data_IF_607667539035
#
_entry.id   IF_607667539035
#
_cell.length_a   1.000
_cell.length_b   1.000
_cell.length_c   1.000
_cell.angle_alpha   90.00
_cell.angle_beta   90.00
_cell.angle_gamma   90.00
#
_symmetry.space_group_name_H-M   'P 1'
#
loop_
_entity.id
_entity.type
_entity.pdbx_description
1 polymer ?
#
# COMPACT_ATOMS: atom_id res chain seq x y z
N UNK A 1 -9.74 -3.36 -21.01
CA UNK A 1 -10.21 -4.66 -21.38
C UNK A 1 -10.14 -5.83 -20.61
N UNK A 2 -10.60 -7.02 -20.33
CA UNK A 2 -10.03 -7.83 -19.13
C UNK A 2 -10.66 -9.23 -19.62
N UNK A 3 -9.88 -10.16 -19.96
CA UNK A 3 -10.21 -11.49 -20.86
C UNK A 3 -10.15 -12.50 -19.68
N UNK A 4 -11.09 -13.33 -19.71
CA UNK A 4 -10.86 -14.47 -18.60
C UNK A 4 -10.85 -15.67 -19.57
N UNK A 5 -9.77 -16.40 -19.30
CA UNK A 5 -9.73 -17.72 -20.11
C UNK A 5 -10.42 -18.87 -19.04
N UNK A 6 -10.96 -19.75 -19.84
CA UNK A 6 -11.28 -21.37 -19.34
C UNK A 6 -10.52 -22.05 -18.31
N UNK A 7 -11.27 -22.68 -17.82
CA UNK A 7 -10.88 -23.06 -16.46
C UNK A 7 -9.58 -24.50 -17.57
N UNK A 8 -8.23 -24.93 -17.55
CA UNK A 8 -7.75 -25.58 -18.30
C UNK A 8 -7.51 -25.13 -19.42
N UNK A 9 -7.47 -23.78 -20.02
CA UNK A 9 -7.03 -23.30 -21.14
C UNK A 9 -5.45 -23.60 -21.49
N UNK A 10 -5.41 -24.44 -22.29
CA UNK A 10 -3.48 -24.62 -22.57
C UNK A 10 -3.25 -23.31 -22.35
N UNK A 11 -1.13 -23.72 -22.49
CA UNK A 11 -0.20 -21.92 -22.88
C UNK A 11 -0.42 -22.15 -24.67
N UNK A 12 -1.09 -22.44 -25.56
CA UNK A 12 -1.24 -22.21 -26.76
C UNK A 12 -2.23 -21.16 -26.91
N UNK A 13 -3.74 -21.74 -26.82
CA UNK A 13 -4.73 -21.05 -26.05
C UNK A 13 -4.53 -19.94 -25.51
N UNK A 14 -3.91 -19.39 -24.55
CA UNK A 14 -3.13 -18.15 -23.87
C UNK A 14 -2.40 -17.64 -24.98
N UNK A 15 -1.00 -18.11 -25.11
CA UNK A 15 -0.55 -17.24 -26.10
C UNK A 15 -1.38 -16.86 -27.43
N UNK A 16 -2.08 -17.24 -28.52
CA UNK A 16 -2.88 -17.15 -29.39
C UNK A 16 -3.80 -16.02 -28.97
N UNK A 17 -4.39 -15.82 -27.81
CA UNK A 17 -5.16 -14.81 -27.66
C UNK A 17 -4.41 -13.31 -27.12
N UNK A 18 -3.31 -13.81 -26.15
CA UNK A 18 -1.76 -12.78 -26.09
C UNK A 18 -1.95 -12.07 -27.67
N UNK A 19 -1.43 -13.18 -28.99
CA UNK A 19 -0.99 -12.45 -29.37
C UNK A 19 -1.84 -11.18 -30.43
N UNK A 20 -3.07 -12.17 -30.59
CA UNK A 20 -4.11 -11.25 -30.63
C UNK A 20 -4.68 -9.95 -30.25
N UNK A 21 -4.44 -9.67 -28.99
CA UNK A 21 -4.49 -8.78 -28.14
C UNK A 21 -3.22 -7.51 -28.52
N UNK A 22 -1.63 -8.04 -28.77
CA UNK A 22 -0.91 -7.12 -28.93
C UNK A 22 -0.78 -6.97 -30.55
N UNK A 23 -1.33 -7.34 -31.55
CA UNK A 23 -1.05 -7.40 -32.73
C UNK A 23 -2.79 -6.64 -33.36
N UNK A 24 -3.73 -6.23 -32.21
CA UNK A 24 -4.37 -5.72 -32.16
C UNK A 24 -4.12 -3.95 -31.90
N UNK A 25 -2.76 -4.16 -31.37
CA UNK A 25 -1.87 -2.87 -30.63
C UNK A 25 -1.78 -2.24 -29.39
N UNK A 26 -2.31 -3.25 -28.38
CA UNK A 26 -3.08 -3.29 -26.83
C UNK A 26 -1.32 -3.68 -26.27
N UNK A 27 -1.17 -3.49 -25.08
CA UNK A 27 -0.28 -4.43 -24.58
C UNK A 27 -1.13 -5.23 -23.31
N UNK A 28 -0.90 -6.05 -22.99
CA UNK A 28 -1.07 -7.36 -22.14
C UNK A 28 -0.57 -7.85 -21.43
N UNK A 29 -1.06 -7.63 -20.32
CA UNK A 29 -0.95 -8.07 -19.02
C UNK A 29 -1.38 -9.29 -18.59
N UNK A 30 -0.51 -10.42 -18.22
CA UNK A 30 -1.10 -12.12 -17.46
C UNK A 30 -1.26 -11.85 -16.06
N UNK A 31 -2.35 -12.32 -15.62
CA UNK A 31 -2.67 -12.85 -14.35
C UNK A 31 -3.10 -14.56 -14.04
N UNK A 32 -2.08 -15.40 -13.65
CA UNK A 32 -2.62 -16.78 -13.76
C UNK A 32 -3.26 -16.81 -11.69
N UNK A 33 -4.24 -17.34 -11.77
CA UNK A 33 -4.56 -17.16 -10.41
C UNK A 33 -4.64 -19.33 -10.56
N UNK A 34 -5.31 -19.82 -9.33
CA UNK A 34 -5.20 -21.17 -9.04
C UNK A 34 -6.04 -21.81 -10.00
N UNK A 35 -7.39 -21.41 -10.52
CA UNK A 35 -8.17 -22.05 -11.19
C UNK A 35 -8.47 -21.34 -13.05
N UNK A 36 -8.16 -19.80 -13.20
CA UNK A 36 -8.18 -19.63 -14.17
C UNK A 36 -6.91 -18.42 -14.55
N UNK A 37 -6.84 -18.12 -15.99
CA UNK A 37 -5.91 -17.44 -16.60
C UNK A 37 -6.59 -15.92 -16.61
N UNK A 38 -6.07 -14.95 -16.47
CA UNK A 38 -6.50 -13.81 -17.06
C UNK A 38 -5.66 -12.66 -17.11
N UNK A 39 -5.97 -12.12 -18.86
CA UNK A 39 -5.35 -11.07 -19.88
C UNK A 39 -6.04 -10.17 -19.49
N UNK A 40 -4.90 -8.72 -18.97
CA UNK A 40 -5.52 -7.21 -18.90
C UNK A 40 -5.01 -7.03 -20.07
N UNK A 41 -6.30 -6.17 -21.35
CA UNK A 41 -5.31 -6.14 -22.44
C UNK A 41 -5.71 -4.07 -21.67
N UNK A 42 -4.43 -3.21 -21.93
CA UNK A 42 -4.33 -1.95 -22.15
C UNK A 42 -4.50 -1.04 -23.18
N UNK A 43 -5.09 0.07 -23.18
CA UNK A 43 -4.81 1.29 -24.02
C UNK A 43 -5.87 0.93 -25.06
N UNK A 44 -7.20 -0.27 -24.55
CA UNK A 44 -7.94 -0.12 -25.66
C UNK A 44 -9.31 1.28 -25.71
N UNK A 45 -9.28 1.60 -26.64
CA UNK A 45 -10.48 2.47 -26.86
C UNK A 45 -11.63 2.07 -26.70
N UNK A 46 -12.82 3.19 -26.65
CA UNK A 46 -14.22 2.89 -26.02
C UNK A 46 -14.80 2.27 -27.04
N UNK A 47 -14.41 2.43 -28.23
CA UNK A 47 -15.32 2.12 -29.82
C UNK A 47 -14.78 0.82 -30.23
N UNK A 48 -13.78 0.55 -29.26
CA UNK A 48 -12.96 -1.48 -29.86
C UNK A 48 -14.55 -1.91 -29.81
N UNK A 49 -14.27 -2.81 -31.06
CA UNK A 49 -14.90 -4.25 -31.30
C UNK A 49 -14.49 -5.31 -30.35
N UNK A 50 -14.80 -5.55 -29.08
CA UNK A 50 -14.28 -6.78 -28.32
C UNK A 50 -14.68 -8.04 -28.25
N UNK A 51 -16.10 -8.39 -29.43
CA UNK A 51 -16.57 -9.60 -29.67
C UNK A 51 -16.06 -10.48 -30.51
N UNK A 52 -14.67 -10.52 -31.15
CA UNK A 52 -13.77 -11.23 -31.73
C UNK A 52 -13.39 -11.92 -31.07
N UNK A 53 -12.94 -11.36 -29.66
CA UNK A 53 -12.33 -12.07 -28.77
C UNK A 53 -12.91 -13.05 -27.89
N UNK A 54 -14.48 -12.33 -28.09
CA UNK A 54 -15.25 -13.86 -27.25
C UNK A 54 -15.13 -15.25 -28.18
N UNK A 55 -14.98 -14.81 -29.59
CA UNK A 55 -15.10 -16.24 -29.84
C UNK A 55 -13.95 -17.03 -30.13
N UNK A 56 -12.62 -16.62 -29.36
CA UNK A 56 -11.33 -17.37 -29.47
C UNK A 56 -11.73 -18.32 -28.64
N UNK A 57 -10.53 -19.54 -29.04
CA UNK A 57 -11.23 -21.10 -28.04
C UNK A 57 -10.22 -20.99 -27.22
N UNK A 58 -10.65 -21.12 -26.05
CA UNK A 58 -9.92 -21.49 -24.68
C UNK A 58 -10.33 -19.70 -23.83
N UNK A 59 -11.25 -18.62 -24.52
CA UNK A 59 -11.81 -17.66 -23.81
C UNK A 59 -12.89 -17.64 -23.22
N UNK A 60 -13.27 -18.36 -21.93
CA UNK A 60 -14.70 -17.54 -21.30
C UNK A 60 -15.34 -17.11 -21.31
N UNK A 61 -14.92 -15.20 -21.39
CA UNK A 61 -15.46 -14.01 -21.10
C UNK A 61 -14.85 -13.12 -21.57
N UNK A 62 -15.31 -12.16 -21.97
CA UNK A 62 -15.09 -10.93 -22.18
C UNK A 62 -15.22 -9.74 -21.56
N UNK A 63 -14.53 -8.93 -20.36
CA UNK A 63 -15.21 -8.08 -19.21
C UNK A 63 -14.86 -6.90 -19.88
N UNK A 64 -15.79 -5.91 -20.53
CA UNK A 64 -15.53 -5.02 -20.92
C UNK A 64 -15.29 -3.90 -19.42
N UNK A 65 -14.04 -3.29 -19.36
CA UNK A 65 -14.01 -2.30 -17.73
C UNK A 65 -14.36 -0.90 -18.31
N UNK A 66 -15.15 -0.03 -17.82
CA UNK A 66 -15.61 0.65 -17.90
C UNK A 66 -15.25 1.64 -17.31
N UNK A 67 -14.19 1.56 -16.04
CA UNK A 67 -13.81 2.14 -15.37
C UNK A 67 -12.00 2.55 -15.69
N UNK A 68 -11.72 3.77 -15.72
CA UNK A 68 -10.44 4.49 -16.54
C UNK A 68 -9.25 3.42 -16.22
N UNK A 69 -9.25 2.71 -14.99
CA UNK A 69 -8.36 1.99 -14.90
C UNK A 69 -8.27 0.82 -14.64
N UNK A 70 -7.40 -0.18 -14.89
CA UNK A 70 -7.53 -1.44 -15.88
C UNK A 70 -7.05 -2.47 -15.07
N UNK A 71 -5.57 -2.55 -14.67
CA UNK A 71 -4.94 -3.23 -13.81
C UNK A 71 -5.55 -3.27 -12.11
N UNK A 72 -5.95 -2.14 -12.18
CA UNK A 72 -5.92 -1.96 -10.52
C UNK A 72 -7.39 -2.51 -10.16
N UNK A 73 -8.20 -2.72 -11.31
CA UNK A 73 -9.81 -3.25 -11.24
C UNK A 73 -9.61 -4.75 -10.56
N UNK A 74 -10.98 -4.92 -9.22
CA UNK A 74 -11.73 -6.13 -9.12
C UNK A 74 -11.69 -7.43 -10.22
N UNK A 75 -12.00 -7.18 -11.69
CA UNK A 75 -12.41 -8.00 -12.23
C UNK A 75 -10.84 -8.19 -12.98
N UNK A 76 -10.07 -7.79 -12.56
CA UNK A 76 -8.23 -8.15 -13.38
C UNK A 76 -7.85 -9.05 -12.37
N UNK A 77 -8.19 -9.52 -11.13
CA UNK A 77 -8.28 -10.30 -10.13
C UNK A 77 -9.15 -10.56 -9.02
N UNK A 78 -10.03 -11.16 -9.43
CA UNK A 78 -11.11 -11.02 -8.54
C UNK A 78 -10.76 -12.01 -6.91
N UNK A 79 -10.14 -12.43 -6.86
CA UNK A 79 -9.68 -13.14 -5.71
C UNK A 79 -9.03 -12.45 -5.04
N UNK A 80 -8.65 -11.52 -5.50
CA UNK A 80 -7.82 -10.14 -4.52
C UNK A 80 -6.42 -10.58 -4.64
N UNK A 81 -5.47 -9.57 -4.34
CA UNK A 81 -4.08 -9.68 -4.36
C UNK A 81 -3.50 -9.58 -2.85
N UNK A 82 -2.85 -10.41 -2.63
CA UNK A 82 -1.83 -10.56 -1.36
C UNK A 82 -0.31 -10.31 -1.91
N UNK A 83 0.06 -9.15 -1.07
CA UNK A 83 1.94 -9.27 -1.19
C UNK A 83 2.16 -9.68 0.05
N UNK A 84 3.16 -10.50 -0.51
CA UNK A 84 4.00 -11.28 0.85
C UNK A 84 5.90 -10.82 0.99
N UNK A 85 5.75 -10.34 1.91
CA UNK A 85 7.08 -10.00 2.63
C UNK A 85 8.03 -11.10 2.43
N UNK A 86 7.34 -12.06 2.57
CA UNK A 86 7.86 -12.94 3.25
C UNK A 86 7.76 -13.16 5.01
N UNK A 87 8.44 -14.45 5.63
CA UNK A 87 8.20 -14.91 7.04
C UNK A 87 6.79 -14.79 7.80
N UNK A 88 5.68 -14.71 6.93
CA UNK A 88 4.43 -15.09 7.18
C UNK A 88 3.79 -13.69 6.60
N UNK A 89 4.19 -12.67 6.74
CA UNK A 89 3.48 -11.20 6.69
C UNK A 89 3.30 -11.13 5.32
N UNK A 90 1.84 -10.65 5.60
CA UNK A 90 1.28 -10.21 4.12
C UNK A 90 0.29 -9.24 4.32
N UNK A 91 0.03 -8.52 3.38
CA UNK A 91 -1.12 -7.52 2.77
C UNK A 91 -1.80 -8.31 2.29
N UNK A 92 -3.20 -8.10 2.27
CA UNK A 92 -4.95 -8.47 1.67
C UNK A 92 -4.73 -10.27 1.77
N UNK A 93 -4.46 -11.05 2.61
CA UNK A 93 -4.43 -12.49 3.28
C UNK A 93 -5.45 -11.92 4.42
N UNK A 94 -5.25 -13.24 5.50
CA UNK A 94 -6.13 -13.33 6.80
C UNK A 94 -5.78 -12.54 7.89
N UNK A 95 -4.73 -11.86 8.13
CA UNK A 95 -3.54 -11.40 8.61
C UNK A 95 -3.88 -9.70 8.36
N UNK A 96 -4.04 -8.68 9.58
CA UNK A 96 -4.01 -7.42 9.55
C UNK A 96 -2.37 -6.63 9.88
N UNK A 97 -1.76 -6.88 8.96
CA UNK A 97 -0.31 -6.20 9.10
C UNK A 97 -0.05 -4.96 9.58
N UNK A 98 0.33 -5.04 10.92
CA UNK A 98 0.84 -3.39 11.52
C UNK A 98 2.20 -2.90 11.13
N UNK A 99 2.27 -1.68 10.62
CA UNK A 99 3.17 -0.87 10.65
C UNK A 99 3.48 0.37 11.70
N UNK A 100 4.32 -0.09 12.62
CA UNK A 100 5.11 0.63 13.53
C UNK A 100 6.08 1.25 13.36
N UNK A 101 6.13 2.70 14.38
CA UNK A 101 7.61 3.02 14.15
C UNK A 101 7.60 4.78 14.30
N UNK A 102 8.55 5.42 14.25
CA UNK A 102 8.33 6.97 14.29
C UNK A 102 8.74 7.44 13.14
N UNK A 103 7.84 8.83 13.41
CA UNK A 103 7.86 9.69 11.99
C UNK A 103 9.10 9.81 11.21
N UNK A 104 9.76 10.58 11.98
CA UNK A 104 11.95 10.01 11.80
C UNK A 104 12.25 9.30 12.19
N UNK A 105 13.22 8.88 11.73
CA UNK A 105 14.51 9.02 12.23
C UNK A 105 15.51 9.92 13.05
N UNK A 106 16.10 10.04 14.54
CA UNK A 106 16.16 11.04 14.75
C UNK A 106 17.91 11.09 15.90
N UNK A 107 17.98 9.58 16.18
CA UNK A 107 19.27 8.94 16.54
C UNK A 107 19.18 7.75 16.38
N UNK A 108 20.20 6.99 16.85
CA UNK A 108 20.34 5.05 16.70
C UNK A 108 19.55 4.65 17.91
N UNK A 109 19.52 5.54 19.45
CA UNK A 109 18.82 5.19 20.49
C UNK A 109 17.49 5.46 20.29
N UNK A 110 16.22 6.18 19.91
CA UNK A 110 15.85 6.23 20.00
C UNK A 110 15.21 5.14 18.64
N UNK A 111 15.56 5.17 17.35
CA UNK A 111 14.95 4.10 16.54
C UNK A 111 15.36 2.82 17.13
N UNK A 112 16.55 2.48 17.76
CA UNK A 112 16.36 0.61 18.62
C UNK A 112 15.62 0.61 19.84
N UNK A 113 15.11 1.56 20.44
CA UNK A 113 14.34 1.81 21.01
C UNK A 113 12.83 1.52 21.01
N UNK A 114 12.77 2.17 19.76
CA UNK A 114 10.94 2.12 19.50
C UNK A 114 11.00 1.09 18.66
N UNK A 115 11.99 0.05 17.89
CA UNK A 115 11.95 -0.96 17.40
C UNK A 115 11.50 -2.32 18.32
N UNK A 116 12.66 -1.76 19.34
CA UNK A 116 12.18 -3.07 20.61
C UNK A 116 10.71 -2.96 20.60
N UNK A 117 10.33 -1.63 21.15
CA UNK A 117 8.83 -1.75 21.34
C UNK A 117 8.12 -1.98 20.57
N UNK A 118 7.92 -1.90 19.24
CA UNK A 118 7.01 -2.06 18.36
C UNK A 118 7.01 -3.36 18.04
N UNK A 119 8.31 -4.29 18.05
CA UNK A 119 8.73 -5.69 18.14
C UNK A 119 8.13 -6.79 19.11
N UNK A 120 8.19 -5.97 19.90
CA UNK A 120 8.00 -6.58 21.60
C UNK A 120 5.99 -6.55 21.30
N UNK A 121 5.47 -5.42 21.17
CA UNK A 121 3.73 -5.19 20.73
C UNK A 121 3.31 -6.60 20.52
N UNK A 122 4.12 -6.98 19.25
CA UNK A 122 3.60 -7.93 17.97
C UNK A 122 3.88 -7.00 16.51
N UNK A 123 4.13 -5.93 15.95
CA UNK A 123 4.68 -5.06 15.23
C UNK A 123 5.53 -5.91 14.16
N UNK A 124 5.30 -6.27 12.95
CA UNK A 124 6.46 -7.44 12.10
C UNK A 124 6.86 -6.10 11.01
N UNK A 125 6.63 -4.84 11.02
CA UNK A 125 6.96 -3.89 10.18
C UNK A 125 7.44 -2.98 10.67
N UNK A 126 8.78 -1.89 10.46
CA UNK A 126 9.26 -0.69 11.43
C UNK A 126 8.86 0.36 9.86
N UNK A 127 8.39 1.34 10.65
CA UNK A 127 8.31 2.24 9.30
C UNK A 127 8.77 3.48 10.40
N UNK A 128 9.60 4.19 9.35
CA UNK A 128 10.29 5.48 9.95
C UNK A 128 11.03 5.95 8.78
N UNK A 129 10.52 7.15 8.46
CA UNK A 129 11.32 8.29 7.62
C UNK A 129 12.62 8.99 7.49
N UNK A 130 13.75 8.42 6.71
CA UNK A 130 15.03 8.84 6.76
C UNK A 130 15.35 10.38 6.42
N UNK A 131 14.21 10.47 5.05
CA UNK A 131 13.89 11.66 4.27
C UNK A 131 12.61 12.40 4.62
N UNK A 132 12.38 14.27 4.55
CA UNK A 132 11.12 14.61 5.41
C UNK A 132 11.00 15.85 4.25
N UNK A 133 9.30 15.45 3.49
CA UNK A 133 9.31 16.77 2.71
C UNK A 133 8.44 17.79 3.70
N UNK A 134 9.66 18.69 3.40
CA UNK A 134 8.79 20.17 4.77
C UNK A 134 8.42 21.10 3.99
N UNK A 135 7.51 21.51 4.53
CA UNK A 135 7.15 23.17 3.64
C UNK A 135 7.85 24.02 4.16
N UNK A 136 9.02 24.16 5.19
CA UNK A 136 10.04 24.74 5.72
C UNK A 136 11.36 24.25 5.17
N UNK A 137 12.36 25.05 4.78
CA UNK A 137 13.66 24.74 4.54
C UNK A 137 14.24 24.47 5.55
N UNK A 138 13.67 25.47 6.82
CA UNK A 138 14.40 25.32 8.26
C UNK A 138 14.24 24.10 9.24
N UNK A 139 12.77 23.42 8.50
CA UNK A 139 12.52 22.25 9.46
C UNK A 139 13.59 21.12 9.16
N UNK A 140 13.64 20.39 10.06
CA UNK A 140 14.56 19.02 10.27
C UNK A 140 14.05 18.15 9.11
N UNK A 141 15.12 18.20 7.96
CA UNK A 141 15.27 17.56 6.92
C UNK A 141 14.85 15.94 6.78
N UNK A 142 15.31 15.29 7.90
CA UNK A 142 15.90 13.90 8.20
C UNK A 142 17.50 13.51 7.90
N UNK A 143 17.57 12.60 8.02
CA UNK A 143 18.93 12.14 8.59
C UNK A 143 19.27 11.30 7.30
N UNK A 144 18.93 11.80 5.86
CA UNK A 144 19.32 10.83 4.71
C UNK A 144 19.77 9.42 4.82
N UNK A 145 20.51 9.20 4.13
CA UNK A 145 21.08 7.43 4.17
C UNK A 145 21.64 7.25 5.62
N UNK A 146 22.26 8.16 5.93
CA UNK A 146 22.77 7.32 7.64
C UNK A 146 21.53 7.39 8.31
N UNK A 147 19.80 7.78 7.97
CA UNK A 147 19.12 7.58 8.41
C UNK A 147 18.38 6.13 8.33
N UNK A 148 18.68 5.67 7.01
CA UNK A 148 18.20 4.79 6.19
C UNK A 148 19.31 3.50 6.79
N UNK A 149 20.08 3.55 7.15
CA UNK A 149 21.37 2.58 7.89
C UNK A 149 20.77 1.91 9.01
N UNK A 150 20.71 3.49 9.65
CA UNK A 150 19.71 3.04 11.30
C UNK A 150 18.69 2.61 11.42
N UNK A 151 17.88 2.53 10.30
CA UNK A 151 16.30 2.04 10.52
C UNK A 151 16.64 0.27 10.16
N UNK A 152 17.46 0.00 9.10
CA UNK A 152 18.15 -1.26 8.59
C UNK A 152 18.93 -1.63 9.82
N UNK A 153 19.45 -1.67 10.21
CA UNK A 153 20.53 -1.85 11.62
C UNK A 153 19.63 -2.54 12.64
N UNK A 154 18.68 -1.59 12.91
CA UNK A 154 17.47 -1.56 14.04
C UNK A 154 16.22 -2.84 13.99
N UNK A 155 15.73 -2.44 12.77
CA UNK A 155 15.13 -3.56 12.15
C UNK A 155 15.44 -5.25 12.15
N UNK A 156 16.53 -5.38 11.65
CA UNK A 156 17.76 -6.43 11.73
C UNK A 156 17.81 -7.06 12.83
N UNK A 157 18.23 -6.05 13.99
CA UNK A 157 18.10 -6.51 15.44
C UNK A 157 17.02 -7.19 15.83
N UNK A 158 15.86 -6.60 15.76
CA UNK A 158 14.46 -7.51 16.03
C UNK A 158 13.10 -8.04 15.21
N UNK A 159 14.48 -8.27 13.72
CA UNK A 159 13.45 -9.54 12.73
C UNK A 159 12.49 -8.40 12.05
N UNK A 160 12.37 -7.27 11.96
CA UNK A 160 11.23 -6.30 11.28
C UNK A 160 11.72 -6.22 10.05
N UNK A 161 10.31 -6.26 9.01
CA UNK A 161 10.57 -5.25 7.83
C UNK A 161 10.34 -3.87 7.96
N UNK A 162 11.18 -3.03 6.79
CA UNK A 162 11.71 -1.81 6.55
C UNK A 162 10.34 -0.95 5.95
N UNK A 163 9.46 -0.46 6.00
CA UNK A 163 8.77 0.98 5.13
C UNK A 163 9.48 2.04 5.64
N UNK A 164 10.17 2.68 4.12
CA UNK A 164 10.35 4.15 4.57
C UNK A 164 10.04 4.85 3.56
N UNK A 165 9.60 5.99 3.36
CA UNK A 165 9.13 6.89 2.14
C UNK A 165 10.19 7.41 1.19
N UNK A 166 10.39 7.18 -0.09
CA UNK A 166 10.85 7.58 -1.04
C UNK A 166 10.58 9.28 -1.83
N UNK A 167 10.96 10.01 -1.92
CA UNK A 167 10.69 10.94 -2.32
C UNK A 167 10.89 11.42 -3.16
N UNK A 168 12.04 10.79 -4.01
CA UNK A 168 12.46 11.70 -5.57
C UNK A 168 13.25 10.38 -6.62
N UNK A 169 13.13 10.18 -7.90
CA UNK A 169 13.67 9.36 -8.73
C UNK A 169 15.34 8.69 -7.84
N UNK A 170 16.11 9.35 -7.64
CA UNK A 170 17.70 9.01 -7.47
C UNK A 170 17.42 8.80 -6.13
N UNK A 171 16.74 8.88 -5.47
CA UNK A 171 16.65 7.90 -3.83
C UNK A 171 16.39 6.27 -4.17
N UNK A 172 15.67 6.00 -5.11
CA UNK A 172 15.27 4.91 -5.59
C UNK A 172 16.51 3.33 -5.80
N UNK A 173 17.43 3.96 -6.29
CA UNK A 173 18.92 2.81 -6.60
C UNK A 173 19.63 2.58 -4.84
N UNK A 174 19.61 3.54 -3.72
CA UNK A 174 20.28 3.83 -2.69
C UNK A 174 19.33 3.21 -1.70
N UNK A 175 18.46 3.59 -1.80
CA UNK A 175 16.75 2.98 -0.83
C UNK A 175 16.51 1.50 -0.66
N UNK A 176 16.61 1.02 -2.34
CA UNK A 176 16.59 -0.58 -2.59
C UNK A 176 17.43 -1.21 -1.84
N UNK A 177 18.68 -0.98 -1.26
CA UNK A 177 19.54 -1.50 -0.26
C UNK A 177 18.95 -1.94 1.25
N UNK A 178 18.11 -0.58 1.53
CA UNK A 178 17.45 -0.52 2.89
C UNK A 178 16.12 -0.82 3.28
N UNK A 179 14.96 -0.85 2.04
CA UNK A 179 13.76 -0.77 2.62
C UNK A 179 13.17 -2.31 2.12
N UNK A 180 12.53 -2.82 2.60
CA UNK A 180 11.67 -4.04 1.90
C UNK A 180 10.20 -3.33 1.36
N UNK A 181 9.83 -2.35 1.74
CA UNK A 181 8.97 -1.41 0.68
C UNK A 181 9.22 -0.39 0.83
N UNK A 182 8.68 0.39 -0.49
CA UNK A 182 8.65 1.79 -0.93
C UNK A 182 7.53 2.45 -0.48
N UNK A 183 7.58 3.50 0.09
CA UNK A 183 6.39 4.16 0.79
C UNK A 183 5.92 5.62 -0.25
N UNK A 184 5.17 5.52 -0.90
CA UNK A 184 4.81 7.14 -1.27
C UNK A 184 3.76 7.85 -0.83
N UNK A 185 4.42 9.10 -0.28
CA UNK A 185 4.10 9.80 0.51
C UNK A 185 2.73 10.67 -0.31
N UNK A 186 1.56 11.11 0.51
CA UNK A 186 0.46 11.62 -0.15
C UNK A 186 0.69 12.57 -1.26
N UNK A 187 1.73 13.47 -0.56
CA UNK A 187 2.26 14.68 -1.32
C UNK A 187 2.61 14.28 -3.28
N UNK A 188 2.71 12.74 -2.93
CA UNK A 188 3.98 12.43 -4.27
C UNK A 188 2.69 11.27 -5.01
N UNK A 189 1.92 10.96 -4.79
CA UNK A 189 0.50 10.48 -5.05
C UNK A 189 0.72 10.47 -6.46
N UNK A 190 0.46 11.94 -7.37
CA UNK A 190 0.58 12.22 -8.89
C UNK A 190 1.59 12.81 -9.11
N UNK A 191 2.83 12.36 -8.55
CA UNK A 191 4.32 11.86 -9.22
C UNK A 191 4.46 11.03 -10.13
N UNK A 192 3.73 11.09 -11.43
CA UNK A 192 3.75 10.00 -12.35
C UNK A 192 5.01 9.18 -12.69
N UNK A 193 6.48 10.36 -12.88
CA UNK A 193 7.38 9.68 -13.25
C UNK A 193 7.95 9.15 -11.53
N UNK A 194 7.83 9.34 -10.46
CA UNK A 194 8.20 8.34 -9.27
C UNK A 194 6.96 7.08 -9.24
N UNK A 195 5.94 6.94 -10.08
CA UNK A 195 5.12 5.82 -9.56
C UNK A 195 5.53 5.23 -11.06
N UNK A 196 5.76 5.70 -12.05
CA UNK A 196 6.55 4.75 -13.30
C UNK A 196 7.90 4.04 -12.98
N UNK A 197 8.75 5.05 -11.98
CA UNK A 197 10.13 3.92 -12.11
C UNK A 197 10.04 3.18 -11.05
N UNK A 198 8.89 3.53 -9.77
CA UNK A 198 8.83 2.16 -8.97
C UNK A 198 7.61 1.08 -9.43
N UNK A 199 7.52 1.36 -10.24
CA UNK A 199 7.07 0.01 -11.45
C UNK A 199 7.95 -0.58 -12.11
N UNK A 200 8.74 -0.34 -11.99
CA UNK A 200 9.88 -1.30 -12.38
C UNK A 200 10.75 -1.78 -11.63
N UNK A 201 10.39 -1.71 -10.26
CA UNK A 201 11.22 -2.40 -8.98
C UNK A 201 10.41 -3.52 -8.38
N UNK A 202 10.86 -4.42 -8.22
CA UNK A 202 10.55 -5.90 -7.94
C UNK A 202 10.32 -5.68 -6.06
N UNK A 203 10.42 -4.15 -5.39
CA UNK A 203 10.25 -4.51 -4.38
C UNK A 203 8.45 -4.04 -4.20
N UNK A 204 7.52 -4.55 -3.05
CA UNK A 204 6.40 -3.66 -2.62
C UNK A 204 6.29 -2.44 -2.48
N UNK A 205 5.39 -1.35 -2.99
CA UNK A 205 5.12 0.01 -2.75
C UNK A 205 3.68 0.16 -2.30
N UNK A 206 3.80 0.93 -1.09
CA UNK A 206 2.98 1.51 -0.20
C UNK A 206 2.44 2.88 -0.71
N UNK A 207 1.52 2.86 -1.49
CA UNK A 207 0.94 4.32 -2.11
C UNK A 207 -0.33 4.78 -1.23
N UNK A 208 0.05 6.04 -0.66
CA UNK A 208 -0.72 6.75 0.06
C UNK A 208 -1.82 7.64 -0.75
N UNK A 209 -3.07 7.94 -0.42
CA UNK A 209 -4.14 8.22 -0.98
C UNK A 209 -3.65 9.91 -0.66
N UNK A 210 -3.50 10.96 -1.82
CA UNK A 210 -3.39 12.24 -1.49
C UNK A 210 -4.99 13.15 -0.70
N UNK A 211 -4.42 14.07 -0.20
CA UNK A 211 -5.56 14.58 0.83
C UNK A 211 -6.60 15.57 0.11
N UNK A 212 -6.61 16.01 -1.14
CA UNK A 212 -7.68 15.70 -1.86
C UNK A 212 -7.90 14.75 -3.08
N UNK A 213 -7.32 13.67 -3.12
CA UNK A 213 -7.38 12.98 -3.96
C UNK A 213 -8.92 12.24 -3.70
N UNK A 214 -9.55 11.88 -5.06
CA UNK A 214 -10.85 10.75 -4.98
C UNK A 214 -9.90 9.56 -5.09
N UNK A 215 -11.32 8.38 -4.82
CA UNK A 215 -10.36 6.91 -4.89
C UNK A 215 -10.37 6.79 -6.49
N UNK A 216 -10.96 7.13 -7.19
CA UNK A 216 -10.69 6.91 -8.72
C UNK A 216 -9.36 7.41 -9.10
N UNK A 217 -8.72 8.42 -8.86
CA UNK A 217 -7.63 8.92 -8.69
C UNK A 217 -6.61 8.00 -7.72
N UNK A 218 -6.34 8.23 -6.96
CA UNK A 218 -6.09 6.84 -5.75
C UNK A 218 -5.39 5.70 -7.28
N UNK A 219 -6.50 5.11 -7.33
CA UNK A 219 -6.56 3.75 -8.34
C UNK A 219 -6.22 4.13 -9.66
N UNK A 220 -5.85 5.39 -10.48
CA UNK A 220 -5.36 5.79 -11.75
C UNK A 220 -3.61 5.94 -11.33
N UNK A 221 -3.74 6.01 -10.19
CA UNK A 221 -1.82 6.39 -9.72
C UNK A 221 -0.99 4.66 -9.67
N UNK A 222 -2.49 3.77 -8.68
CA UNK A 222 -1.84 2.47 -8.46
C UNK A 222 -1.50 1.91 -10.41
N UNK A 223 -2.16 2.32 -10.94
CA UNK A 223 -2.16 1.72 -12.37
C UNK A 223 -0.94 2.06 -12.83
N UNK A 224 -0.25 3.08 -13.07
CA UNK A 224 0.78 3.46 -13.47
C UNK A 224 2.30 2.45 -12.44
N UNK A 225 2.31 2.29 -11.42
CA UNK A 225 2.67 1.40 -10.59
C UNK A 225 2.94 -0.24 -11.70
N UNK A 226 1.54 0.11 -11.41
CA UNK A 226 0.93 -1.84 -11.87
C UNK A 226 1.40 -1.65 -13.54
N UNK A 227 1.43 -0.87 -14.57
CA UNK A 227 1.62 -0.48 -15.84
C UNK A 227 2.78 -0.89 -16.19
N UNK A 228 4.02 -0.48 -14.70
CA UNK A 228 5.28 -1.00 -15.11
C UNK A 228 5.89 -2.07 -14.94
N UNK A 229 4.88 -3.06 -14.40
CA UNK A 229 5.01 -4.60 -14.12
C UNK A 229 5.14 -4.94 -12.48
N UNK A 230 4.84 -3.66 -11.87
CA UNK A 230 4.91 -4.26 -10.51
C UNK A 230 3.66 -4.41 -9.61
N UNK A 231 3.46 -6.08 -9.39
CA UNK A 231 1.44 -5.97 -8.70
C UNK A 231 1.97 -5.86 -7.67
N UNK A 232 2.87 -5.67 -6.71
CA UNK A 232 3.29 -5.43 -4.89
C UNK A 232 2.69 -4.27 -4.79
N UNK A 233 1.61 -4.16 -4.89
CA UNK A 233 0.92 -2.26 -4.63
C UNK A 233 -0.04 -2.51 -3.54
N UNK A 234 0.10 -1.72 -2.08
CA UNK A 234 -0.31 -1.84 -1.56
C UNK A 234 -1.03 0.15 -1.04
N UNK A 235 -2.31 -0.26 -1.33
CA UNK A 235 -3.01 1.53 -1.07
C UNK A 235 -3.12 1.35 0.32
N UNK A 236 -2.72 2.73 0.72
CA UNK A 236 -3.57 3.57 1.91
C UNK A 236 -4.25 4.57 2.25
N UNK A 237 -5.50 4.57 2.76
CA UNK A 237 -5.94 5.86 3.27
C UNK A 237 -5.01 6.29 4.47
N UNK A 238 -5.55 7.39 4.03
CA UNK A 238 -4.30 8.61 5.22
C UNK A 238 -5.13 9.73 5.71
N UNK A 239 -6.79 9.97 5.68
CA UNK A 239 -7.10 11.09 5.86
C UNK A 239 -7.07 12.00 4.21
N UNK A 240 -8.40 12.66 4.40
CA UNK A 240 -8.50 13.86 2.89
C UNK A 240 -8.89 14.88 3.68
N UNK A 241 -8.76 15.99 3.40
CA UNK A 241 -8.79 17.13 3.91
C UNK A 241 -10.56 17.93 3.77
N UNK A 242 -11.34 18.06 4.38
CA UNK A 242 -12.79 18.54 4.35
C UNK A 242 -12.73 20.08 5.16
N UNK A 243 -14.05 20.38 5.58
CA UNK A 243 -14.45 21.33 6.41
C UNK A 243 -14.15 21.58 7.81
N UNK A 244 -14.17 19.99 8.62
CA UNK A 244 -13.61 20.08 9.25
C UNK A 244 -12.64 20.31 9.84
N UNK A 245 -12.37 20.86 11.16
CA UNK A 245 -10.89 21.38 11.64
C UNK A 245 -10.41 20.57 13.14
N UNK A 246 -11.24 20.02 13.41
CA UNK A 246 -11.21 19.36 14.86
C UNK A 246 -9.97 18.53 15.04
N UNK A 247 -9.93 17.73 13.30
CA UNK A 247 -8.81 16.89 13.23
C UNK A 247 -7.97 17.49 12.25
N UNK A 248 -6.54 16.85 11.95
CA UNK A 248 -5.63 17.49 11.25
C UNK A 248 -6.51 17.23 9.79
N UNK A 249 -6.99 15.78 9.61
CA UNK A 249 -7.95 15.33 8.25
C UNK A 249 -8.74 14.76 8.44
N UNK A 250 -9.87 14.44 8.01
CA UNK A 250 -11.09 13.04 8.15
C UNK A 250 -10.17 12.27 7.60
N UNK A 251 -10.48 11.23 8.68
CA UNK A 251 -10.11 9.75 7.85
C UNK A 251 -10.97 9.17 7.52
N UNK A 252 -11.24 8.85 5.66
CA UNK A 252 -12.49 8.37 5.41
C UNK A 252 -12.18 6.53 5.81
N UNK A 253 -13.08 6.05 6.61
CA UNK A 253 -13.01 4.82 6.77
C UNK A 253 -13.57 3.95 5.86
N UNK A 254 -15.15 4.85 5.24
CA UNK A 254 -15.78 4.05 3.99
C UNK A 254 -15.15 3.93 2.87
N UNK A 255 -13.87 4.42 2.69
CA UNK A 255 -13.26 4.35 1.66
C UNK A 255 -12.62 2.76 1.21
N UNK A 256 -12.42 1.96 2.71
CA UNK A 256 -11.90 0.86 2.76
C UNK A 256 -12.64 -0.56 2.10
N UNK A 257 -13.82 0.06 2.59
CA UNK A 257 -14.81 -1.14 1.85
C UNK A 257 -15.46 -0.79 0.12
N UNK A 258 -15.52 0.59 0.20
CA UNK A 258 -15.45 0.81 -1.31
C UNK A 258 -14.23 0.52 -2.06
N UNK A 259 -12.88 0.90 -2.09
CA UNK A 259 -11.42 0.39 -2.50
C UNK A 259 -11.81 -1.30 -2.80
N UNK A 260 -11.87 -2.22 -1.15
CA UNK A 260 -12.03 -3.75 -1.60
C UNK A 260 -13.60 -3.65 -2.45
N UNK A 261 -14.24 -3.31 -2.95
CA UNK A 261 -15.54 -3.75 -3.74
C UNK A 261 -14.65 -3.21 -5.42
N UNK A 262 -14.08 -2.18 -5.34
CA UNK A 262 -13.40 -1.54 -6.72
C UNK A 262 -12.10 -2.39 -7.26
N UNK A 263 -11.00 -2.56 -6.59
CA UNK A 263 -10.24 -2.77 -6.54
C UNK A 263 -9.57 -4.12 -5.65
N UNK A 264 -8.95 -4.90 -6.35
CA UNK A 264 -8.04 -6.31 -6.25
C UNK A 264 -7.05 -6.08 -4.82
N UNK A 265 -6.24 -4.55 -5.00
CA UNK A 265 -5.02 -4.39 -3.98
C UNK A 265 -5.59 -4.63 -2.53
N UNK A 266 -4.71 -4.76 -2.08
CA UNK A 266 -5.02 -4.49 -0.33
C UNK A 266 -4.75 -3.37 0.08
N UNK A 267 -5.90 -2.71 1.00
CA UNK A 267 -5.57 -1.50 1.39
C UNK A 267 -5.40 -1.19 3.30
N UNK A 268 -4.55 -0.40 3.77
CA UNK A 268 -4.35 -0.09 5.37
C UNK A 268 -4.64 0.83 4.90
N UNK A 269 -4.65 1.58 6.59
CA UNK A 269 -5.38 2.48 7.12
C UNK A 269 -3.86 3.48 8.02
N UNK A 270 -3.78 4.35 7.71
CA UNK A 270 -2.92 5.19 8.75
C UNK A 270 -3.72 6.21 9.56
N UNK A 271 -4.19 6.17 10.52
CA UNK A 271 -4.58 6.91 11.69
C UNK A 271 -4.19 7.92 12.00
N UNK A 272 -2.94 8.29 12.69
CA UNK A 272 -1.98 9.06 12.85
C UNK A 272 -1.76 9.96 11.87
N UNK A 273 -1.68 10.08 10.54
CA UNK A 273 -1.63 11.11 9.48
C UNK A 273 -3.24 11.42 9.38
N UNK A 274 -4.36 10.67 9.13
CA UNK A 274 -5.48 10.80 9.10
C UNK A 274 -6.05 11.91 10.12
N UNK A 275 -5.92 11.61 11.73
CA UNK A 275 -6.17 12.07 12.37
C UNK A 275 -5.40 13.69 13.22
N UNK A 276 -4.26 13.56 12.66
CA UNK A 276 -3.21 14.20 13.55
C UNK A 276 -3.02 14.67 15.20
N UNK A 277 -4.05 13.61 15.74
CA UNK A 277 -3.95 13.60 16.86
C UNK A 277 -3.81 11.96 17.85
N UNK A 278 -3.10 12.04 19.03
CA UNK A 278 -2.82 11.01 19.48
C UNK A 278 -3.69 10.69 20.67
N UNK A 279 -4.81 10.63 21.17
CA UNK A 279 -6.38 10.81 21.15
C UNK A 279 -7.28 9.94 20.36
N UNK A 280 -6.82 9.95 18.98
CA UNK A 280 -8.17 9.93 18.15
C UNK A 280 -7.05 8.58 17.33
N UNK A 281 -6.06 8.57 17.76
CA UNK A 281 -5.14 6.83 17.05
C UNK A 281 -5.80 5.78 17.11
N UNK A 282 -5.81 5.69 18.42
CA UNK A 282 -6.90 4.26 18.44
C UNK A 282 -8.03 4.07 18.66
N UNK A 283 -8.77 4.64 18.35
CA UNK A 283 -10.35 4.39 18.05
C UNK A 283 -10.48 4.51 16.77
N UNK A 284 -9.65 5.33 15.82
CA UNK A 284 -9.79 4.90 14.37
C UNK A 284 -9.17 3.99 14.11
N UNK A 285 -7.77 3.55 14.04
CA UNK A 285 -6.97 2.27 14.42
C UNK A 285 -8.31 0.90 13.98
N UNK A 286 -9.03 1.54 15.63
CA UNK A 286 -10.07 -0.10 15.67
C UNK A 286 -11.03 0.40 14.53
N UNK A 287 -11.21 1.24 14.30
CA UNK A 287 -12.24 1.77 13.01
C UNK A 287 -12.23 0.85 11.99
N UNK A 288 -10.85 0.99 11.59
CA UNK A 288 -10.28 0.80 10.19
C UNK A 288 -10.45 -0.94 10.33
N UNK A 289 -9.61 -1.82 11.00
CA UNK A 289 -9.64 -2.91 11.18
C UNK A 289 -11.19 -3.33 11.56
N UNK A 290 -11.82 -3.21 12.01
CA UNK A 290 -13.57 -3.45 11.85
C UNK A 290 -13.99 -3.16 10.11
N UNK A 291 -13.60 -2.43 9.70
CA UNK A 291 -13.98 -1.90 8.35
C UNK A 291 -13.17 -2.32 7.25
N UNK A 292 -12.50 -3.11 7.72
CA UNK A 292 -12.06 -4.79 7.26
C UNK A 292 -10.11 -4.32 6.31
N UNK A 293 -9.86 -2.96 6.54
CA UNK A 293 -8.51 -2.90 6.12
C UNK A 293 -7.14 -3.82 6.41
N UNK A 294 -6.56 -4.32 5.21
CA UNK A 294 -5.52 -5.15 5.40
C UNK A 294 -4.41 -4.64 5.65
N UNK A 295 -4.10 -3.58 6.81
CA UNK A 295 -3.38 -3.50 8.03
C UNK A 295 -3.40 -2.39 8.74
N UNK A 296 -2.36 -1.87 9.40
CA UNK A 296 -2.64 -0.14 9.73
C UNK A 296 -0.96 0.48 10.13
N UNK A 297 -0.73 1.36 9.73
CA UNK A 297 0.51 2.41 9.58
C UNK A 297 0.47 3.39 10.81
N UNK A 298 0.97 2.98 12.29
CA UNK A 298 1.21 3.90 13.27
C UNK A 298 2.14 4.58 13.61
N UNK A 299 1.87 5.57 13.90
CA UNK A 299 3.35 6.68 14.26
C UNK A 299 3.41 5.91 16.21
N UNK A 300 4.56 5.97 16.06
CA UNK A 300 5.32 5.23 17.79
C UNK A 300 6.31 5.91 18.34
N UNK A 301 6.54 7.07 19.13
CA UNK A 301 7.49 7.11 19.45
C UNK A 301 8.25 7.25 21.07
N UNK A 302 9.24 7.05 21.23
CA UNK A 302 9.51 6.90 22.87
C UNK A 302 9.56 8.26 23.63
N UNK A 303 9.22 9.40 23.09
CA UNK A 303 9.47 10.57 23.50
C UNK A 303 8.65 11.22 23.03
N UNK A 304 7.39 11.19 22.76
CA UNK A 304 6.28 11.91 21.78
C UNK A 304 6.54 13.52 22.07
N UNK A 305 6.66 14.18 22.75
CA UNK A 305 6.35 15.13 23.29
C UNK A 305 7.69 15.96 22.73
N UNK A 306 8.52 15.61 22.60
CA UNK A 306 10.27 15.77 22.79
C UNK A 306 10.60 15.40 20.75
N UNK A 307 9.81 14.88 20.01
CA UNK A 307 10.13 14.42 18.65
C UNK A 307 9.99 15.50 17.76
N UNK A 308 11.05 15.46 17.12
CA UNK A 308 11.33 16.63 16.17
C UNK A 308 10.56 16.81 15.13
N UNK A 309 9.57 15.66 14.66
CA UNK A 309 8.38 15.37 13.65
C UNK A 309 7.52 14.78 14.06
N UNK A 310 6.07 15.91 14.20
CA UNK A 310 4.60 14.95 14.35
C UNK A 310 4.49 14.37 15.84
N UNK A 311 5.02 14.78 16.57
CA UNK A 311 4.92 14.14 17.60
C UNK A 311 3.18 13.97 18.81
N UNK A 312 2.66 15.30 18.22
CA UNK A 312 1.16 15.15 18.22
C UNK A 312 0.48 14.39 18.31
N UNK A 313 0.51 13.38 16.78
CA UNK A 313 -0.03 11.90 16.67
C UNK A 313 0.58 10.78 17.06
N UNK A 314 1.82 10.71 17.32
CA UNK A 314 2.61 9.87 17.69
C UNK A 314 2.02 9.43 19.16
N UNK A 315 2.07 8.13 19.08
CA UNK A 315 1.93 6.77 20.37
C UNK A 315 2.77 6.60 21.01
N UNK A 316 2.79 6.94 22.81
CA UNK A 316 4.39 6.59 22.81
C UNK A 316 4.11 4.75 23.29
N UNK A 317 5.16 4.06 23.34
CA UNK A 317 5.39 2.54 23.39
C UNK A 317 3.73 1.96 23.97
N UNK A 318 3.68 2.49 25.41
CA UNK A 318 2.46 1.62 26.05
C UNK A 318 1.28 2.01 25.48
N UNK A 319 0.67 3.26 25.36
CA UNK A 319 -0.43 3.42 24.08
C UNK A 319 -0.55 2.26 23.12
N UNK A 320 0.53 2.49 22.49
CA UNK A 320 0.58 1.08 21.00
C UNK A 320 0.71 -0.30 21.75
N UNK A 321 0.93 -0.76 22.48
CA UNK A 321 0.76 -2.22 23.59
C UNK A 321 -0.54 -2.88 23.90
N UNK A 322 -0.92 -1.11 24.07
CA UNK A 322 -2.60 -1.47 24.60
C UNK A 322 -3.33 -1.34 23.14
N UNK A 323 -3.23 -0.43 22.26
CA UNK A 323 -3.66 -0.89 21.14
C UNK A 323 -3.60 -2.32 20.22
N UNK A 324 -2.49 -2.31 19.80
CA UNK A 324 -2.12 -3.72 19.58
C UNK A 324 -2.96 -5.15 20.82
N UNK A 325 -3.48 -4.68 22.00
CA UNK A 325 -3.99 -5.91 22.56
C UNK A 325 -5.46 -5.49 22.09
N UNK A 326 -6.27 -4.69 21.85
CA UNK A 326 -7.44 -4.19 21.36
C UNK A 326 -7.70 -4.68 20.00
N UNK A 327 -6.90 -4.25 19.03
CA UNK A 327 -7.18 -4.64 17.31
C UNK A 327 -6.93 -6.36 17.54
N UNK A 328 -6.23 -6.95 18.31
CA UNK A 328 -6.53 -8.87 18.93
C UNK A 328 -7.69 -9.05 19.06
N UNK A 329 -8.51 -8.38 19.61
CA UNK A 329 -9.82 -8.65 20.25
C UNK A 329 -10.57 -8.43 19.24
N UNK A 330 -10.46 -7.67 17.97
CA UNK A 330 -11.50 -6.60 17.08
C UNK A 330 -11.39 -7.53 16.05
N UNK A 331 -9.92 -8.71 15.63
CA UNK A 331 -9.86 -8.91 14.20
C UNK A 331 -10.80 -9.51 14.21
N UNK A 332 -11.24 -10.78 14.82
CA UNK A 332 -11.03 -11.75 15.02
C UNK A 332 -12.97 -12.02 14.63
N UNK A 333 -13.55 -10.26 15.15
CA UNK A 333 -15.05 -10.67 14.70
C UNK A 333 -15.37 -10.11 13.37
N UNK A 334 -14.21 -9.59 12.57
CA UNK A 334 -14.34 -9.76 11.06
C UNK A 334 -13.57 -10.30 10.00
N UNK A 335 -13.69 -12.21 10.73
CA UNK A 335 -13.06 -12.70 10.23
C UNK A 335 -11.03 -12.41 9.93
N UNK A 336 -10.84 -11.65 10.57
CA UNK A 336 -9.52 -11.72 10.67
C UNK A 336 -8.26 -11.96 11.79
N UNK A 337 -7.25 -11.68 11.51
CA UNK A 337 -6.05 -12.34 13.06
C UNK A 337 -5.04 -10.70 12.34
N UNK A 338 -4.54 -11.06 13.99
CA UNK A 338 -3.29 -10.21 14.34
C UNK A 338 -1.94 -10.70 14.09
N UNK A 339 -1.16 -11.18 13.37
CA UNK A 339 0.36 -11.78 13.40
C UNK A 339 0.80 -11.23 14.48
#
# INVERSE_FOLDING_TARGET
MVIVMQEGATDEQIQHVIDRIVSSGFDVHRSTGASHTILGAVGVHRDFDHRDFELIEGVREVVRVTQPYKLANRHFKPQGTIVDLGRGVTFGGAEVAVAAGPCSVESAEQIDSVAASVASAGAKILRAGAFKPRTSPYAFQGMGEKGLELIRDAADKYKLFVVSEVMDLSQIPMMTNYVDIFQVGARNMQNYFLLRALGEVHKPVLLKRGMSATIEELLLSAEYILAGGNFNVILCERGIRTFETYTRNTLDIAAIPVIKALSHLPIVADPSHGTGRRDKVAPMARAAVAAGADGLLIEVHNDPDHALSDGAQSLDPAHFERLMAEIRIIAPAVGRRIG
#
